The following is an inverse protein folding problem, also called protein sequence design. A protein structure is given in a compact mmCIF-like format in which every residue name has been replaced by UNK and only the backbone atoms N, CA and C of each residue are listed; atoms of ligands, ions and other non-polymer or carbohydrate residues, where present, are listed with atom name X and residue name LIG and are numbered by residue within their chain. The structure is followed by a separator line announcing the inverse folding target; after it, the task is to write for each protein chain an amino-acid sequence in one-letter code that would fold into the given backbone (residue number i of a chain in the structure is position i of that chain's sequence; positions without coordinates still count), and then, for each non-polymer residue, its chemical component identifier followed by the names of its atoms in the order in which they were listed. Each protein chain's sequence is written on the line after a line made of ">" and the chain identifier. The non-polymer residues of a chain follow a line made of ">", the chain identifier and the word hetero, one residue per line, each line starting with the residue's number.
data_IF_345008609646
#
_entry.id   IF_345008609646
#
_cell.length_a   1.000
_cell.length_b   1.000
_cell.length_c   1.000
_cell.angle_alpha   90.00
_cell.angle_beta   90.00
_cell.angle_gamma   90.00
#
_symmetry.space_group_name_H-M   'P 1'
#
loop_
_entity.id
_entity.type
_entity.pdbx_description
1 polymer ?
#
# COMPACT_ATOMS: atom_id res chain seq x y z
N UNK A 1 -12.43 -8.81 82.38
CA UNK A 1 -11.83 -9.91 82.02
C UNK A 1 -12.28 -10.44 80.44
N UNK A 2 -11.59 -10.13 79.26
CA UNK A 2 -11.64 -10.23 77.94
C UNK A 2 -12.56 -11.52 77.52
N UNK A 3 -12.90 -11.56 77.16
CA UNK A 3 -13.57 -13.37 75.91
C UNK A 3 -13.95 -12.07 74.55
N UNK A 4 -12.36 -12.97 73.22
CA UNK A 4 -12.50 -12.37 72.26
C UNK A 4 -13.41 -13.38 71.44
N UNK A 5 -14.25 -13.13 70.81
CA UNK A 5 -14.87 -14.12 69.63
C UNK A 5 -14.38 -14.41 68.24
N UNK A 6 -13.79 -15.28 67.72
CA UNK A 6 -13.61 -15.26 66.68
C UNK A 6 -14.32 -15.76 65.40
N UNK A 7 -14.08 -15.27 64.23
CA UNK A 7 -14.70 -16.13 63.13
C UNK A 7 -15.83 -15.21 62.39
N UNK A 8 -16.07 -14.80 60.40
CA UNK A 8 -15.42 -16.00 59.71
C UNK A 8 -14.87 -14.89 58.16
N UNK A 9 -14.04 -15.48 57.96
CA UNK A 9 -13.10 -14.92 56.54
C UNK A 9 -14.13 -15.16 55.44
N UNK A 10 -14.98 -14.57 55.00
CA UNK A 10 -15.15 -15.33 53.52
C UNK A 10 -14.10 -14.64 52.19
N UNK A 11 -13.81 -16.07 52.12
CA UNK A 11 -13.12 -16.05 51.17
C UNK A 11 -13.75 -16.26 50.05
N UNK A 12 -13.51 -15.23 48.99
CA UNK A 12 -14.21 -14.87 47.56
C UNK A 12 -12.99 -15.65 46.59
N UNK A 13 -13.83 -16.33 46.25
CA UNK A 13 -13.37 -17.37 44.88
C UNK A 13 -13.23 -16.87 43.68
N UNK A 14 -11.91 -16.28 43.49
CA UNK A 14 -11.38 -15.40 41.89
C UNK A 14 -11.63 -16.51 40.99
N UNK A 15 -13.10 -16.68 40.60
CA UNK A 15 -12.74 -17.41 39.15
C UNK A 15 -12.17 -17.51 38.42
N UNK A 16 -10.71 -18.06 38.32
CA UNK A 16 -9.64 -18.60 37.54
C UNK A 16 -10.13 -18.58 35.88
N UNK A 17 -10.05 -17.62 35.35
CA UNK A 17 -10.37 -17.83 34.10
C UNK A 17 -9.70 -18.65 32.87
N UNK A 18 -10.23 -19.81 32.20
CA UNK A 18 -9.58 -20.24 31.85
C UNK A 18 -8.91 -19.59 30.63
N UNK A 19 -7.46 -19.56 30.97
CA UNK A 19 -6.66 -19.13 30.11
C UNK A 19 -6.43 -20.64 28.56
N UNK A 20 -7.31 -19.86 27.88
CA UNK A 20 -7.17 -21.14 26.46
C UNK A 20 -5.82 -21.50 25.95
N UNK A 21 -5.03 -22.08 25.88
CA UNK A 21 -3.61 -22.18 25.50
C UNK A 21 -4.31 -22.28 23.66
N UNK A 22 -4.01 -21.04 23.68
CA UNK A 22 -3.04 -20.44 22.17
C UNK A 22 -2.24 -21.37 21.82
N UNK A 23 -2.93 -22.27 20.74
CA UNK A 23 -1.90 -23.19 19.74
C UNK A 23 -1.02 -22.54 19.19
N UNK A 24 -0.24 -23.20 19.34
CA UNK A 24 1.45 -23.30 19.21
C UNK A 24 1.25 -23.27 17.27
N UNK A 25 1.37 -22.14 16.63
CA UNK A 25 1.68 -21.94 15.23
C UNK A 25 1.57 -21.15 13.92
N UNK A 26 0.68 -19.70 14.70
CA UNK A 26 1.07 -18.38 14.29
C UNK A 26 1.96 -17.69 14.32
N UNK A 27 3.17 -17.44 14.46
CA UNK A 27 3.97 -16.03 14.63
C UNK A 27 3.19 -14.83 13.56
N UNK A 28 2.56 -13.46 14.12
CA UNK A 28 1.91 -12.37 13.95
C UNK A 28 3.50 -11.72 13.33
N UNK A 29 3.11 -11.46 12.07
CA UNK A 29 4.25 -10.60 11.34
C UNK A 29 4.16 -9.13 12.10
N UNK A 30 5.53 -9.09 11.84
CA UNK A 30 5.80 -7.75 12.88
C UNK A 30 5.45 -6.42 12.01
N UNK A 31 5.29 -6.78 10.99
CA UNK A 31 5.62 -5.46 9.64
C UNK A 31 4.69 -6.63 8.73
N UNK A 32 3.50 -5.37 8.01
CA UNK A 32 2.74 -6.03 6.96
C UNK A 32 2.65 -4.74 6.21
N UNK A 33 3.23 -5.44 4.60
CA UNK A 33 2.99 -4.04 3.06
C UNK A 33 1.54 -4.18 3.54
N UNK A 34 1.07 -3.09 2.87
CA UNK A 34 -0.09 -2.74 2.57
C UNK A 34 -0.48 -2.12 0.60
N UNK A 35 -0.27 -2.95 0.26
CA UNK A 35 -0.30 -2.71 -1.70
C UNK A 35 -1.50 -2.76 -2.30
N UNK A 36 -1.31 -1.74 -2.86
CA UNK A 36 -2.30 -0.82 -3.90
C UNK A 36 -1.83 -1.07 -5.38
N UNK A 37 -2.43 -1.65 -6.15
CA UNK A 37 -2.22 -1.63 -7.92
C UNK A 37 -2.74 -0.11 -8.20
N UNK A 38 -2.23 -0.74 -9.28
CA UNK A 38 -2.63 0.88 -10.34
C UNK A 38 -3.98 0.45 -11.24
N UNK A 39 -4.77 1.12 -11.75
CA UNK A 39 -5.85 1.36 -13.04
C UNK A 39 -5.55 -0.31 -13.42
N UNK A 40 -6.55 -0.69 -14.12
CA UNK A 40 -6.26 -1.88 -14.55
C UNK A 40 -5.09 -3.04 -14.55
N UNK A 41 -4.44 -2.70 -13.56
CA UNK A 41 -3.54 -3.59 -13.34
C UNK A 41 -4.51 -5.12 -11.71
N UNK A 42 -4.83 -5.66 -13.25
CA UNK A 42 -5.91 -6.62 -12.41
C UNK A 42 -5.44 -8.26 -12.31
N UNK A 43 -4.11 -8.45 -13.15
CA UNK A 43 -3.41 -9.94 -13.11
C UNK A 43 -3.20 -10.25 -12.15
N UNK A 44 -3.12 -11.24 -11.51
CA UNK A 44 -2.97 -12.08 -10.07
C UNK A 44 -1.65 -12.73 -10.40
N UNK A 45 -0.91 -12.67 -9.61
CA UNK A 45 0.15 -13.56 -9.09
C UNK A 45 0.10 -14.83 -8.38
N UNK A 46 0.70 -16.01 -8.55
CA UNK A 46 0.10 -17.14 -7.99
C UNK A 46 0.78 -16.73 -6.44
N UNK A 47 0.13 -17.15 -5.37
CA UNK A 47 0.47 -17.25 -4.09
C UNK A 47 1.84 -18.06 -4.22
N UNK A 48 3.07 -17.53 -3.60
CA UNK A 48 4.02 -18.12 -3.94
C UNK A 48 5.02 -18.02 -5.10
N UNK A 49 4.53 -17.35 -6.26
CA UNK A 49 5.24 -17.35 -7.46
C UNK A 49 6.67 -16.04 -6.98
N UNK A 50 5.70 -14.86 -6.34
CA UNK A 50 6.52 -13.98 -5.86
C UNK A 50 7.52 -14.47 -4.16
N UNK A 51 8.18 -15.29 -4.00
CA UNK A 51 8.64 -16.00 -3.14
C UNK A 51 8.23 -16.40 -1.92
N UNK A 52 6.63 -16.67 -2.16
CA UNK A 52 5.67 -16.73 -0.83
C UNK A 52 5.58 -15.63 0.51
N UNK A 53 6.19 -14.35 -0.47
CA UNK A 53 5.69 -13.18 0.54
C UNK A 53 3.96 -12.12 0.25
N UNK A 54 3.53 -12.82 -0.73
CA UNK A 54 2.69 -11.52 -0.97
C UNK A 54 1.84 -12.51 -1.28
N UNK A 55 0.24 -12.32 -1.25
CA UNK A 55 -1.32 -12.54 -1.12
C UNK A 55 -1.39 -12.41 -2.96
N UNK A 56 -0.44 -12.09 -3.57
CA UNK A 56 -1.41 -12.08 -5.43
C UNK A 56 -1.66 -10.68 -6.24
N UNK A 57 -2.13 -9.97 -5.32
CA UNK A 57 -2.82 -9.13 -6.02
C UNK A 57 -2.36 -7.70 -6.40
N UNK A 58 -1.23 -7.55 -5.99
CA UNK A 58 0.22 -6.07 -6.27
C UNK A 58 -0.09 -5.98 -7.85
N UNK A 59 -0.31 -6.02 -8.86
CA UNK A 59 -0.49 -6.06 -10.19
C UNK A 59 1.10 -5.76 -10.69
N UNK A 60 0.81 -5.82 -11.59
CA UNK A 60 2.37 -5.43 -12.62
C UNK A 60 3.53 -5.11 -11.98
N UNK A 61 3.56 -3.65 -12.16
CA UNK A 61 4.56 -2.59 -11.62
C UNK A 61 4.63 -2.65 -10.11
N UNK A 62 4.21 -3.26 -9.27
CA UNK A 62 4.25 -3.16 -7.93
C UNK A 62 5.06 -5.12 -8.04
N UNK A 63 4.98 -5.69 -8.54
CA UNK A 63 5.25 -6.99 -8.98
C UNK A 63 6.52 -6.78 -8.96
N UNK A 64 6.96 -6.24 -10.16
CA UNK A 64 8.22 -5.11 -10.97
C UNK A 64 9.19 -5.01 -9.70
N UNK A 65 8.24 -3.89 -9.26
CA UNK A 65 8.96 -3.24 -7.97
C UNK A 65 9.39 -4.39 -6.76
N UNK A 66 8.74 -5.65 -6.02
CA UNK A 66 8.74 -6.05 -4.94
C UNK A 66 9.95 -6.79 -5.53
N UNK A 67 10.28 -7.81 -6.91
CA UNK A 67 11.10 -8.03 -7.65
C UNK A 67 12.31 -7.79 -7.38
N UNK A 68 12.66 -6.47 -7.97
CA UNK A 68 13.72 -5.54 -8.42
C UNK A 68 14.14 -5.52 -6.35
N UNK A 69 13.62 -4.83 -5.63
CA UNK A 69 13.67 -4.77 -4.45
C UNK A 69 14.22 -6.10 -3.45
N UNK A 70 13.49 -6.86 -3.61
CA UNK A 70 14.40 -8.01 -2.92
C UNK A 70 15.20 -8.88 -3.90
N UNK A 71 15.54 -8.36 -5.13
CA UNK A 71 17.26 -8.83 -5.71
C UNK A 71 17.88 -8.03 -5.07
N UNK A 72 17.56 -6.49 -4.80
CA UNK A 72 18.89 -5.31 -4.25
C UNK A 72 19.07 -5.71 -2.46
N UNK A 73 17.81 -5.98 -2.32
CA UNK A 73 17.81 -6.35 -0.62
C UNK A 73 17.47 -8.20 -0.72
N UNK A 74 18.36 -8.82 -0.83
CA UNK A 74 17.81 -10.07 0.05
C UNK A 74 17.45 -10.86 0.70
N UNK A 75 17.42 -9.94 2.33
CA UNK A 75 16.59 -10.16 3.44
C UNK A 75 15.55 -9.57 3.35
N UNK A 76 14.99 -8.55 2.61
CA UNK A 76 13.84 -7.82 2.70
C UNK A 76 12.77 -8.63 3.24
N UNK A 77 12.01 -9.68 2.65
CA UNK A 77 10.97 -10.17 2.83
C UNK A 77 10.86 -11.74 3.74
N UNK A 78 10.17 -12.15 4.55
CA UNK A 78 10.15 -13.10 5.46
C UNK A 78 9.06 -13.34 5.58
N UNK A 79 8.33 -14.67 4.76
CA UNK A 79 6.77 -14.72 5.16
C UNK A 79 5.84 -14.93 6.35
N UNK A 80 7.30 -14.99 7.57
CA UNK A 80 6.53 -15.88 8.93
C UNK A 80 6.31 -14.22 9.81
N UNK A 81 7.32 -13.14 9.50
CA UNK A 81 7.78 -11.37 9.91
C UNK A 81 7.05 -10.58 9.22
N UNK A 82 7.47 -10.08 7.73
CA UNK A 82 7.40 -9.48 6.51
C UNK A 82 7.11 -9.71 5.24
N UNK A 83 5.50 -9.69 5.29
CA UNK A 83 4.54 -9.94 4.29
C UNK A 83 4.13 -8.69 3.45
N UNK A 84 3.69 -9.10 2.26
CA UNK A 84 3.02 -7.73 1.58
C UNK A 84 1.48 -8.24 1.56
N UNK A 85 0.26 -7.60 1.76
CA UNK A 85 -0.86 -7.61 1.90
C UNK A 85 -1.60 -7.01 0.84
N UNK A 86 -2.10 -7.23 -0.35
CA UNK A 86 -1.69 -6.84 -1.64
C UNK A 86 -3.67 -6.54 -1.61
N UNK A 87 -4.33 -5.35 -1.86
CA UNK A 87 -6.08 -5.00 -1.66
C UNK A 87 -6.21 -6.01 -2.91
N UNK A 88 -7.52 -7.02 -2.66
CA UNK A 88 -7.51 -7.89 -3.42
C UNK A 88 -8.81 -7.17 -4.01
N UNK A 89 -9.89 -7.53 -5.44
CA UNK A 89 -10.27 -7.65 -5.89
C UNK A 89 -12.25 -6.59 -5.50
N UNK A 90 -12.14 -7.69 -4.29
CA UNK A 90 -13.83 -7.32 -3.65
C UNK A 90 -13.57 -5.87 -2.75
N UNK A 91 -12.10 -5.56 -2.31
CA UNK A 91 -12.08 -4.78 -1.62
C UNK A 91 -11.33 -3.16 -3.00
N UNK A 92 -11.05 -3.93 -3.27
CA UNK A 92 -10.46 -2.34 -4.48
C UNK A 92 -10.57 -3.15 -5.98
N UNK A 93 -11.48 -2.76 -6.61
CA UNK A 93 -11.50 -3.41 -8.13
C UNK A 93 -10.41 -2.77 -9.16
N UNK A 94 -9.76 -1.47 -8.77
CA UNK A 94 -8.88 -1.31 -9.42
C UNK A 94 -9.14 -0.67 -11.06
N UNK A 95 -10.31 -0.51 -11.13
CA UNK A 95 -10.93 0.07 -12.59
C UNK A 95 -10.61 1.58 -12.80
N UNK A 96 -10.19 1.72 -14.33
CA UNK A 96 -10.67 3.12 -14.76
C UNK A 96 -11.83 3.04 -14.56
N UNK A 97 -12.38 4.02 -14.29
CA UNK A 97 -13.60 4.64 -14.66
C UNK A 97 -13.86 5.31 -15.91
N UNK A 98 -13.55 4.31 -17.47
CA UNK A 98 -13.91 5.37 -18.38
C UNK A 98 -15.44 5.60 -18.86
N UNK A 99 -15.62 7.22 -18.55
CA UNK A 99 -16.98 7.42 -18.92
C UNK A 99 -16.33 9.33 -19.01
N UNK A 100 -16.87 9.60 -20.04
CA UNK A 100 -17.17 11.23 -20.08
C UNK A 100 -15.94 11.68 -20.40
N UNK A 101 -15.42 10.98 -21.05
CA UNK A 101 -14.03 11.77 -22.01
C UNK A 101 -14.86 11.73 -23.74
N UNK A 102 -15.60 12.38 -23.75
CA UNK A 102 -16.10 12.56 -25.52
C UNK A 102 -14.96 12.27 -26.56
N UNK A 103 -15.54 12.17 -27.71
CA UNK A 103 -14.71 11.85 -28.87
C UNK A 103 -14.15 13.30 -29.26
N UNK A 104 -13.44 13.21 -28.97
CA UNK A 104 -11.96 14.91 -28.78
C UNK A 104 -12.09 15.72 -27.76
N UNK A 105 -11.76 15.17 -26.65
CA UNK A 105 -11.30 16.39 -25.20
C UNK A 105 -10.18 17.26 -25.68
N UNK A 106 -10.92 18.57 -25.48
CA UNK A 106 -9.58 19.69 -25.19
C UNK A 106 -8.53 19.31 -24.55
N UNK A 107 -7.22 19.40 -24.91
CA UNK A 107 -5.92 19.35 -23.98
C UNK A 107 -6.32 19.38 -22.29
N UNK A 108 -6.32 20.59 -22.41
CA UNK A 108 -6.63 21.12 -20.90
C UNK A 108 -8.01 20.68 -19.59
N UNK A 109 -9.32 19.94 -20.72
CA UNK A 109 -9.86 19.25 -20.30
C UNK A 109 -9.70 18.11 -19.87
N UNK A 110 -8.94 17.29 -21.13
CA UNK A 110 -8.41 16.22 -19.92
C UNK A 110 -7.51 16.48 -18.94
N UNK A 111 -6.33 17.39 -18.93
CA UNK A 111 -5.79 17.63 -17.44
C UNK A 111 -6.50 17.77 -16.11
N UNK A 112 -7.55 18.44 -16.43
CA UNK A 112 -8.46 19.09 -14.91
C UNK A 112 -9.43 18.09 -14.70
N UNK A 113 -9.79 17.26 -16.29
CA UNK A 113 -10.56 15.97 -15.93
C UNK A 113 -10.00 14.83 -15.07
N UNK A 114 -8.88 14.94 -15.41
CA UNK A 114 -8.05 13.20 -14.85
C UNK A 114 -7.85 13.96 -13.17
N UNK A 115 -7.07 14.77 -13.08
CA UNK A 115 -7.26 15.53 -11.44
C UNK A 115 -8.28 15.49 -11.00
N UNK A 116 -9.46 16.54 -11.23
CA UNK A 116 -10.20 16.15 -10.63
C UNK A 116 -11.56 14.64 -10.12
N UNK A 117 -10.95 14.07 -11.13
CA UNK A 117 -11.50 12.16 -11.31
C UNK A 117 -10.41 11.56 -10.37
N UNK A 118 -9.01 11.77 -10.46
CA UNK A 118 -8.58 11.34 -9.50
C UNK A 118 -8.50 11.40 -7.70
N UNK A 119 -8.95 12.72 -7.58
CA UNK A 119 -9.43 13.90 -6.54
C UNK A 119 -10.78 13.05 -5.90
N UNK A 120 -11.61 12.97 -6.73
CA UNK A 120 -13.03 12.25 -6.69
C UNK A 120 -12.92 10.68 -6.09
N UNK A 121 -12.45 10.11 -7.26
CA UNK A 121 -11.85 8.35 -6.45
C UNK A 121 -10.98 8.39 -5.44
N UNK A 122 -10.56 9.02 -4.72
CA UNK A 122 -9.51 9.32 -3.41
C UNK A 122 -10.49 9.57 -2.42
N UNK A 123 -11.61 9.98 -2.89
CA UNK A 123 -12.68 10.57 -1.77
C UNK A 123 -13.87 9.51 -1.39
N UNK A 124 -13.68 8.49 -1.97
CA UNK A 124 -14.43 7.60 -2.10
C UNK A 124 -14.45 5.65 -2.09
N UNK A 125 -13.16 5.62 -2.23
CA UNK A 125 -12.66 4.30 -2.43
C UNK A 125 -12.31 3.63 -0.56
N UNK A 126 -13.12 2.35 -0.21
CA UNK A 126 -12.98 2.57 1.18
C UNK A 126 -12.13 1.03 1.38
N UNK A 127 -11.49 1.19 0.09
CA UNK A 127 -11.27 -0.85 -0.02
C UNK A 127 -9.67 -0.73 0.94
N UNK A 128 -8.95 -0.27 1.26
CA UNK A 128 -7.80 -0.41 1.87
C UNK A 128 -8.03 -0.63 3.30
N UNK A 129 -8.76 0.41 3.73
CA UNK A 129 -9.20 0.27 5.46
C UNK A 129 -10.20 -1.27 5.89
N UNK A 130 -11.15 -1.57 4.82
CA UNK A 130 -11.91 -2.86 4.99
C UNK A 130 -11.04 -4.44 5.09
N UNK A 131 -9.85 -4.24 3.75
CA UNK A 131 -8.86 -5.29 3.79
C UNK A 131 -8.30 -4.90 5.15
N UNK A 132 -7.57 -4.15 5.96
CA UNK A 132 -6.97 -4.62 7.33
C UNK A 132 -7.84 -4.65 8.22
N UNK A 133 -9.18 -4.51 7.98
CA UNK A 133 -10.08 -4.58 9.61
C UNK A 133 -10.20 -6.46 9.17
N UNK A 134 -10.19 -7.04 8.13
CA UNK A 134 -10.53 -8.20 7.59
C UNK A 134 -9.49 -8.62 8.16
N UNK A 135 -8.27 -9.06 7.41
CA UNK A 135 -7.05 -9.12 7.80
C UNK A 135 -6.60 -9.28 9.50
N UNK A 136 -6.78 -8.48 10.34
CA UNK A 136 -6.69 -8.08 11.76
C UNK A 136 -7.52 -8.79 12.47
N UNK A 137 -9.14 -9.20 12.08
CA UNK A 137 -10.06 -9.94 12.51
C UNK A 137 -9.87 -11.53 12.31
N UNK A 138 -9.36 -11.86 10.98
CA UNK A 138 -9.37 -13.08 10.32
C UNK A 138 -8.01 -13.90 11.17
N UNK A 139 -6.98 -13.07 11.15
CA UNK A 139 -5.67 -13.66 11.98
C UNK A 139 -5.75 -13.35 13.20
N UNK A 140 -5.92 -12.67 13.78
CA UNK A 140 -5.99 -11.72 15.23
C UNK A 140 -4.54 -11.00 15.45
N UNK A 141 -3.86 -10.88 14.34
CA UNK A 141 -2.71 -10.22 14.27
C UNK A 141 -3.11 -8.84 14.17
N UNK A 142 -2.25 -7.87 14.67
CA UNK A 142 -1.98 -6.53 15.14
C UNK A 142 -0.56 -5.73 14.71
N UNK A 143 -0.27 -6.00 13.64
CA UNK A 143 0.93 -5.54 13.12
C UNK A 143 1.53 -3.82 12.80
N UNK A 144 2.26 -3.84 12.50
CA UNK A 144 2.35 -2.50 11.39
C UNK A 144 2.87 -2.43 10.52
N UNK A 145 2.20 -0.88 9.73
CA UNK A 145 1.93 -1.27 8.35
C UNK A 145 3.21 -0.49 7.48
N UNK A 146 3.21 -0.86 6.49
CA UNK A 146 3.75 0.30 5.50
C UNK A 146 2.87 0.16 4.10
N UNK A 147 3.02 1.26 3.64
CA UNK A 147 1.67 1.51 2.52
C UNK A 147 2.74 1.66 1.08
N UNK A 148 2.25 1.05 0.36
CA UNK A 148 3.07 0.67 -1.23
C UNK A 148 1.99 0.90 -2.63
N UNK A 149 1.96 2.20 -2.98
CA UNK A 149 1.07 2.66 -3.72
C UNK A 149 1.32 2.67 -5.32
N UNK A 150 0.96 2.68 -6.37
CA UNK A 150 1.23 2.95 -7.64
C UNK A 150 -0.32 3.61 -8.35
N UNK A 151 0.11 4.67 -8.97
CA UNK A 151 -1.20 5.40 -9.53
C UNK A 151 -2.78 5.62 -8.84
N UNK A 152 -3.59 4.95 -9.26
CA UNK A 152 -4.71 5.06 -8.48
C UNK A 152 -4.44 4.31 -6.95
N UNK A 153 -3.65 3.72 -6.85
CA UNK A 153 -4.16 2.74 -5.86
C UNK A 153 -3.53 3.24 -4.38
N UNK A 154 -2.80 4.68 -4.63
CA UNK A 154 -2.56 5.30 -3.62
C UNK A 154 -3.26 6.06 -2.92
N UNK A 155 -4.26 6.62 -3.65
CA UNK A 155 -5.95 6.77 -3.35
C UNK A 155 -6.75 5.85 -2.23
N UNK A 156 -6.72 3.95 -3.23
CA UNK A 156 -6.89 3.49 -2.21
C UNK A 156 -6.76 3.55 -0.73
N UNK A 157 -5.37 3.76 -0.85
CA UNK A 157 -4.69 3.07 0.30
C UNK A 157 -5.10 4.27 1.46
N UNK A 158 -5.43 5.58 0.83
CA UNK A 158 -5.52 6.92 2.03
C UNK A 158 -5.97 6.42 3.19
N UNK A 159 -7.46 6.19 3.17
CA UNK A 159 -8.23 6.06 4.72
C UNK A 159 -7.61 4.82 5.76
N UNK A 160 -6.86 3.81 4.93
CA UNK A 160 -6.27 2.70 5.70
C UNK A 160 -4.65 3.36 6.33
N UNK A 161 -4.23 4.33 5.73
CA UNK A 161 -2.72 4.72 6.36
C UNK A 161 -3.52 5.62 7.22
N UNK A 162 -4.35 7.04 7.16
CA UNK A 162 -5.11 7.92 7.92
C UNK A 162 -5.39 6.95 9.21
N UNK A 163 -6.38 5.75 9.45
CA UNK A 163 -6.11 5.24 10.83
C UNK A 163 -4.92 4.49 11.10
N UNK A 164 -4.25 4.02 10.49
CA UNK A 164 -3.22 3.33 10.85
C UNK A 164 -1.89 4.60 11.19
N UNK A 165 -1.99 5.47 11.01
CA UNK A 165 -1.07 6.70 11.62
C UNK A 165 -1.45 7.33 12.75
N UNK A 166 -3.08 7.15 12.65
CA UNK A 166 -3.62 8.13 14.24
C UNK A 166 -3.56 6.76 15.21
N UNK A 167 -3.35 5.61 14.65
CA UNK A 167 -2.96 4.58 16.01
C UNK A 167 -0.99 5.02 16.43
N UNK A 168 -0.72 5.01 15.32
CA UNK A 168 0.92 5.23 15.30
C UNK A 168 1.38 3.45 15.30
N UNK A 169 0.62 3.40 14.01
CA UNK A 169 1.01 2.14 13.43
C UNK A 169 1.41 1.83 11.88
N UNK A 170 1.40 3.09 11.59
CA UNK A 170 2.25 3.19 10.13
C UNK A 170 3.36 4.00 10.02
N UNK A 171 4.52 2.57 9.50
CA UNK A 171 5.98 2.98 9.60
C UNK A 171 6.38 3.98 8.40
N UNK A 172 5.82 4.08 7.32
CA UNK A 172 5.69 5.11 6.04
C UNK A 172 5.16 4.68 5.07
N UNK A 173 5.27 5.27 3.86
CA UNK A 173 4.59 4.64 2.52
C UNK A 173 5.74 5.00 1.74
N UNK A 174 5.67 4.01 0.57
CA UNK A 174 6.33 4.47 -1.18
C UNK A 174 5.68 4.45 -1.94
N UNK A 175 5.64 5.74 -3.31
CA UNK A 175 4.67 5.64 -3.77
C UNK A 175 5.15 5.77 -5.31
N UNK A 176 4.62 5.21 -6.53
CA UNK A 176 5.03 5.19 -7.85
C UNK A 176 3.93 6.14 -8.32
N UNK A 177 4.08 6.52 -9.14
CA UNK A 177 3.16 7.56 -10.30
C UNK A 177 2.01 8.20 -9.56
N UNK A 178 2.91 8.95 -8.20
CA UNK A 178 0.85 9.46 -7.10
C UNK A 178 1.08 10.95 -7.93
N UNK A 179 -0.52 10.27 -8.67
CA UNK A 179 -0.72 11.31 -8.58
C UNK A 179 -1.29 12.82 -8.05
N UNK A 180 -1.23 12.60 -6.65
CA UNK A 180 -0.60 13.49 -5.60
C UNK A 180 0.84 13.97 -5.21
N UNK A 181 0.92 13.73 -6.26
CA UNK A 181 3.28 13.81 -5.84
C UNK A 181 3.57 15.76 -5.90
N UNK A 182 2.48 16.62 -6.29
CA UNK A 182 2.49 17.64 -6.92
C UNK A 182 1.71 18.46 -4.97
N UNK A 183 0.70 17.76 -4.84
CA UNK A 183 0.17 18.40 -3.43
C UNK A 183 0.09 17.33 -2.00
N UNK A 184 1.80 17.77 -1.60
CA UNK A 184 1.86 16.96 -0.66
C UNK A 184 0.47 17.83 0.55
N UNK A 185 -0.19 18.08 0.69
CA UNK A 185 -1.20 18.99 1.25
C UNK A 185 -2.68 18.21 1.35
N UNK A 186 -2.69 17.30 0.21
CA UNK A 186 -4.16 16.34 -0.12
C UNK A 186 -3.52 14.86 -0.08
N UNK A 187 -4.75 14.57 -0.12
CA UNK A 187 -4.54 12.55 -0.11
C UNK A 187 -3.26 12.46 -0.80
N UNK A 188 -2.65 11.34 0.04
CA UNK A 188 -1.39 10.45 -0.70
C UNK A 188 -0.13 11.84 -1.34
N UNK A 189 -0.04 12.33 -0.33
CA UNK A 189 0.74 12.90 0.14
C UNK A 189 0.71 13.96 1.46
N UNK A 190 0.26 14.15 2.06
CA UNK A 190 -0.02 15.52 3.15
C UNK A 190 -1.67 15.28 3.89
N UNK A 191 -1.26 14.60 5.47
CA UNK A 191 -2.01 14.55 6.53
C UNK A 191 -1.30 13.52 7.26
N UNK A 192 -0.32 12.78 7.55
CA UNK A 192 0.16 12.10 8.29
C UNK A 192 1.73 12.64 8.72
N UNK A 193 1.51 13.87 9.48
CA UNK A 193 2.53 14.43 10.24
C UNK A 193 3.36 13.32 11.07
N UNK A 194 4.53 13.52 10.24
CA UNK A 194 5.67 12.39 10.92
C UNK A 194 5.40 11.26 11.12
N UNK A 195 4.99 11.20 9.53
CA UNK A 195 5.04 9.64 8.80
C UNK A 195 6.14 9.66 7.81
N UNK A 196 7.17 9.12 7.63
CA UNK A 196 8.02 9.27 5.85
C UNK A 196 7.44 8.77 5.10
N UNK A 197 7.46 9.34 4.27
CA UNK A 197 6.71 8.78 2.87
C UNK A 197 8.33 9.22 1.28
N UNK A 198 8.14 8.47 0.73
CA UNK A 198 8.90 8.47 -0.16
C UNK A 198 8.03 8.24 -1.55
N UNK A 199 8.30 9.36 -2.47
CA UNK A 199 6.79 9.27 -3.78
C UNK A 199 7.93 9.52 -5.04
N UNK A 200 7.95 8.45 -5.94
CA UNK A 200 9.08 8.30 -6.95
C UNK A 200 7.88 8.75 -8.28
N UNK A 201 8.46 9.40 -9.21
CA UNK A 201 7.56 10.03 -10.20
C UNK A 201 8.73 9.94 -11.47
N UNK A 202 8.69 9.29 -12.34
CA UNK A 202 8.96 8.98 -13.46
C UNK A 202 9.03 10.37 -14.64
N UNK A 203 9.96 11.10 -15.47
CA UNK A 203 9.90 12.13 -16.17
C UNK A 203 8.79 11.89 -17.09
N UNK A 204 7.86 12.88 -17.24
CA UNK A 204 6.90 12.67 -18.20
C UNK A 204 5.88 11.85 -18.11
N UNK A 205 5.58 11.23 -17.08
CA UNK A 205 4.52 10.28 -16.23
C UNK A 205 3.38 11.05 -16.18
N UNK A 206 2.58 11.16 -16.76
CA UNK A 206 0.78 12.10 -17.05
C UNK A 206 0.36 12.56 -15.88
N UNK A 207 0.01 11.14 -14.67
CA UNK A 207 -0.05 10.79 -13.23
C UNK A 207 0.25 12.06 -12.37
N UNK A 208 1.82 11.98 -12.55
CA UNK A 208 2.67 12.63 -11.20
C UNK A 208 3.01 14.08 -11.84
N UNK A 209 3.68 13.70 -13.04
CA UNK A 209 4.27 15.18 -13.92
C UNK A 209 2.89 15.82 -14.89
N UNK A 210 2.58 16.36 -14.26
CA UNK A 210 0.81 17.20 -15.23
C UNK A 210 1.62 18.22 -16.32
N UNK A 211 2.88 18.23 -16.56
CA UNK A 211 3.06 19.20 -17.91
C UNK A 211 2.28 19.01 -19.03
N UNK A 212 2.15 20.19 -19.49
CA UNK A 212 1.21 19.69 -20.97
C UNK A 212 1.98 18.78 -21.77
N UNK A 213 3.22 18.37 -21.93
CA UNK A 213 4.45 17.71 -22.64
C UNK A 213 4.38 16.01 -22.17
N UNK A 214 3.73 16.08 -20.75
CA UNK A 214 3.67 14.70 -20.59
C UNK A 214 2.68 13.99 -20.66
N UNK A 215 1.32 15.19 -20.37
CA UNK A 215 0.33 14.47 -21.73
C UNK A 215 0.04 13.88 -22.83
N UNK A 216 1.16 15.00 -23.76
CA UNK A 216 1.13 15.09 -24.71
C UNK A 216 1.53 13.74 -25.48
N UNK A 217 2.61 13.67 -24.45
CA UNK A 217 3.37 12.29 -24.71
C UNK A 217 2.28 10.78 -24.64
N UNK A 218 1.55 11.14 -23.24
CA UNK A 218 0.79 9.89 -23.11
C UNK A 218 -0.89 9.52 -24.10
N UNK A 219 -0.97 10.46 -24.76
CA UNK A 219 -1.64 10.53 -25.68
C UNK A 219 -1.26 10.10 -27.39
N UNK A 220 -0.05 10.26 -27.56
CA UNK A 220 1.01 9.88 -28.73
C UNK A 220 1.32 8.45 -28.25
N UNK A 221 1.21 7.74 -26.97
CA UNK A 221 1.39 6.37 -27.26
C UNK A 221 0.36 5.71 -27.41
N UNK A 222 0.47 4.74 -28.35
CA UNK A 222 -0.47 3.71 -29.12
C UNK A 222 -0.48 2.54 -28.04
N UNK A 223 0.21 2.25 -27.72
CA UNK A 223 0.68 0.72 -27.30
C UNK A 223 0.77 0.65 -25.52
N UNK A 224 0.34 2.16 -25.10
CA UNK A 224 0.25 1.89 -23.48
C UNK A 224 -0.04 3.91 -22.63
N UNK A 225 0.18 3.69 -21.80
CA UNK A 225 0.31 4.63 -21.16
C UNK A 225 1.73 5.92 -20.98
N UNK A 226 2.64 5.41 -21.63
CA UNK A 226 3.83 6.10 -21.56
C UNK A 226 4.91 5.73 -20.59
N UNK A 227 5.70 6.52 -19.91
CA UNK A 227 6.18 6.82 -18.54
C UNK A 227 5.53 6.20 -17.71
N UNK A 228 4.52 6.19 -17.68
CA UNK A 228 3.82 5.54 -16.37
C UNK A 228 3.49 4.14 -16.20
N UNK A 229 3.48 3.41 -17.56
CA UNK A 229 3.43 1.96 -17.19
C UNK A 229 5.55 1.43 -17.32
N UNK A 230 6.32 2.34 -17.47
CA UNK A 230 7.54 1.43 -17.27
C UNK A 230 8.52 1.32 -16.23
N UNK A 231 8.14 2.13 -14.92
CA UNK A 231 8.30 2.06 -14.15
C UNK A 231 8.69 0.33 -13.37
N UNK A 232 10.40 0.40 -13.53
CA UNK A 232 11.11 -0.95 -12.71
C UNK A 232 11.18 -1.89 -13.48
N UNK A 233 10.56 -1.78 -15.05
CA UNK A 233 10.48 -2.79 -16.32
C UNK A 233 12.07 -2.74 -16.47
N UNK A 234 12.83 -2.26 -16.46
CA UNK A 234 14.26 -2.40 -16.95
C UNK A 234 15.49 -3.05 -15.47
N UNK A 235 15.22 -2.49 -14.50
CA UNK A 235 15.58 -2.81 -13.53
C UNK A 235 15.07 -4.31 -13.09
N UNK A 236 14.21 -4.45 -12.93
CA UNK A 236 13.61 -6.06 -12.49
C UNK A 236 14.62 -7.25 -13.73
N UNK A 237 14.86 -6.55 -15.18
CA UNK A 237 15.54 -7.43 -15.45
C UNK A 237 17.00 -7.61 -15.46
N UNK A 238 17.23 -6.24 -15.26
CA UNK A 238 19.12 -6.64 -14.65
C UNK A 238 19.20 -5.07 -13.67
N UNK A 239 19.61 -5.26 -11.88
CA UNK A 239 19.66 -4.26 -11.34
C UNK A 239 20.54 -3.40 -11.58
N UNK A 240 21.60 -3.36 -12.41
CA UNK A 240 22.39 -2.61 -13.17
C UNK A 240 21.85 -1.42 -13.68
N UNK A 241 20.71 -1.58 -14.39
CA UNK A 241 19.95 -0.26 -15.68
C UNK A 241 19.16 -0.08 -14.38
N UNK A 242 19.05 0.02 -13.53
CA UNK A 242 18.23 0.73 -12.11
C UNK A 242 18.69 1.77 -12.28
N UNK A 243 17.89 3.23 -12.32
CA UNK A 243 18.03 4.43 -12.32
C UNK A 243 19.17 4.95 -10.86
N UNK A 244 19.02 5.70 -10.39
CA UNK A 244 19.14 6.29 -8.87
C UNK A 244 18.17 6.35 -8.55
N UNK A 245 17.02 6.75 -8.79
CA UNK A 245 15.37 6.88 -8.30
C UNK A 245 15.10 5.69 -7.86
N UNK A 246 14.92 4.68 -8.89
CA UNK A 246 15.13 3.69 -8.59
C UNK A 246 15.40 2.49 -7.66
N UNK A 247 16.56 2.90 -7.38
CA UNK A 247 17.55 2.85 -6.32
C UNK A 247 17.20 2.80 -5.20
N UNK A 248 16.84 4.40 -4.99
CA UNK A 248 16.58 5.08 -3.67
C UNK A 248 15.07 4.40 -3.02
N UNK A 249 13.89 4.13 -3.95
CA UNK A 249 12.95 3.76 -4.17
C UNK A 249 13.08 2.49 -3.18
N UNK A 250 13.87 1.34 -3.29
CA UNK A 250 14.11 0.06 -2.70
C UNK A 250 14.56 0.58 -1.59
N UNK A 251 16.02 1.29 -1.30
CA UNK A 251 16.32 1.21 -0.62
C UNK A 251 15.41 2.13 0.61
N UNK A 252 14.52 3.11 0.17
CA UNK A 252 13.50 3.45 1.18
C UNK A 252 12.61 2.73 1.84
N UNK A 253 11.93 1.73 0.80
CA UNK A 253 11.41 0.54 1.30
C UNK A 253 11.68 -0.14 2.09
N UNK A 254 12.69 -0.38 1.78
CA UNK A 254 13.73 -1.75 3.00
C UNK A 254 14.02 -1.02 4.37
N UNK A 255 13.98 0.46 4.45
CA UNK A 255 13.93 0.85 5.71
C UNK A 255 13.13 1.22 6.45
N UNK A 256 11.67 1.01 5.64
CA UNK A 256 10.38 0.99 6.58
C UNK A 256 9.60 -0.58 6.81
N UNK A 257 10.41 -1.64 6.25
CA UNK A 257 10.11 -2.70 6.47
C UNK A 257 11.13 -3.67 7.80
N UNK A 258 11.93 -2.96 7.96
CA UNK A 258 12.89 -3.90 8.77
C UNK A 258 12.91 -2.73 10.31
#
# INVERSE_FOLDING_TARGET
>A
MFVVAVSAATVGTSAAGVARDADAGESCPSVVTLAARGSEENETYAPGASNGYSNGYEGETLHRFLDYASTVHPDLFDPDDRTVLAIDADHYPARFPVGEAGENPDPATVVNGVGLFMDSMARGLPGGFEMVEDYEQSTGCRPDYVGLGYSQGVAALTPAQHALAAEGRLRGAVYFGNPFHRAPGLIGGGAMSGVPVHSYCLADDFACDTGPRSVALALQDDEGAGAHETYFRDAVVDPSDASPAERAAADAFARLIR
#
